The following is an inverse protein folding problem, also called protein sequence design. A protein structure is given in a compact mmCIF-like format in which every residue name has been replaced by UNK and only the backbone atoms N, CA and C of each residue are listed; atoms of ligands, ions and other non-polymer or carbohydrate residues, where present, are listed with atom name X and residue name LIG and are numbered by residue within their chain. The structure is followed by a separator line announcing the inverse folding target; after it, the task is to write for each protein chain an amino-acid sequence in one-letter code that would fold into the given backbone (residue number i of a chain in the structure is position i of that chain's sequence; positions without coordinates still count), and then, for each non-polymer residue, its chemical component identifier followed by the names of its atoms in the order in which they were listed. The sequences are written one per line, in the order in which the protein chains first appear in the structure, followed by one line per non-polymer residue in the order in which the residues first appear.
data_IF_361883811893
#
_entry.id   IF_361883811893
#
_cell.length_a   1.000
_cell.length_b   1.000
_cell.length_c   1.000
_cell.angle_alpha   90.00
_cell.angle_beta   90.00
_cell.angle_gamma   90.00
#
_symmetry.space_group_name_H-M   'P 1'
#
loop_
_entity.id
_entity.type
_entity.pdbx_description
1 polymer ?
#
# COMPACT_ATOMS: atom_id res chain seq x y z
N UNK A 1 26.74 -20.79 59.19
CA UNK A 1 26.28 -21.66 57.74
C UNK A 1 25.26 -20.38 57.19
N UNK A 2 25.50 -19.72 56.00
CA UNK A 2 25.60 -18.46 55.26
C UNK A 2 24.10 -18.88 55.12
N UNK A 3 23.00 -18.28 55.12
CA UNK A 3 21.28 -17.97 54.40
C UNK A 3 21.58 -16.99 53.13
N UNK A 4 21.72 -17.64 51.96
CA UNK A 4 21.86 -17.16 50.89
C UNK A 4 20.16 -16.60 50.31
N UNK A 5 19.58 -15.71 50.32
CA UNK A 5 18.39 -15.40 50.08
C UNK A 5 18.49 -15.27 48.56
N UNK A 6 17.81 -15.86 47.62
CA UNK A 6 17.33 -16.20 46.53
C UNK A 6 16.78 -14.75 45.57
N UNK A 7 17.53 -13.69 45.36
CA UNK A 7 17.27 -12.65 44.81
C UNK A 7 16.83 -13.27 43.12
N UNK A 8 15.74 -12.99 42.87
CA UNK A 8 15.17 -13.19 41.78
C UNK A 8 15.09 -12.01 40.86
N UNK A 9 16.05 -11.50 39.66
CA UNK A 9 15.75 -10.33 39.07
C UNK A 9 14.48 -10.81 37.66
N UNK A 10 13.60 -10.01 38.11
CA UNK A 10 12.34 -9.69 37.03
C UNK A 10 12.82 -8.77 36.10
N UNK A 11 13.38 -9.25 35.39
CA UNK A 11 13.26 -8.28 33.41
C UNK A 11 12.10 -7.86 33.03
N UNK A 12 11.71 -6.53 33.46
CA UNK A 12 10.33 -6.25 32.68
C UNK A 12 10.87 -5.67 31.57
N UNK A 13 10.13 -6.55 30.69
CA UNK A 13 10.77 -6.16 29.01
C UNK A 13 9.53 -4.79 28.73
N UNK A 14 10.58 -3.75 28.42
CA UNK A 14 9.73 -2.57 28.12
C UNK A 14 9.37 -3.00 26.79
N UNK A 15 8.11 -2.73 26.70
CA UNK A 15 7.70 -2.14 25.12
C UNK A 15 7.18 -1.45 24.54
N UNK A 16 8.34 -0.91 23.99
CA UNK A 16 8.17 0.62 23.68
C UNK A 16 6.97 0.67 22.29
N UNK A 17 5.98 1.47 21.97
CA UNK A 17 5.26 1.66 21.03
C UNK A 17 6.21 2.43 19.89
N UNK A 18 5.96 1.20 18.44
CA UNK A 18 6.34 1.57 17.52
C UNK A 18 5.52 2.47 16.97
N UNK A 19 6.25 3.47 16.13
CA UNK A 19 5.50 5.02 15.61
C UNK A 19 5.29 4.23 14.36
N UNK A 20 4.18 3.68 13.73
CA UNK A 20 3.66 3.69 12.57
C UNK A 20 3.96 4.67 12.27
N UNK A 21 4.45 4.99 11.29
CA UNK A 21 4.53 5.81 10.01
C UNK A 21 3.77 5.60 8.44
N UNK A 22 3.27 6.53 7.68
CA UNK A 22 2.32 6.29 6.88
C UNK A 22 3.45 5.72 5.92
N UNK A 23 3.28 4.74 4.62
CA UNK A 23 4.62 4.68 3.34
C UNK A 23 3.60 4.89 2.39
N UNK A 24 4.77 5.39 1.63
CA UNK A 24 4.66 5.92 0.02
C UNK A 24 4.48 4.58 -0.89
N UNK A 25 3.59 4.67 -1.60
CA UNK A 25 4.06 2.92 -2.25
C UNK A 25 3.60 3.65 -4.15
N UNK A 26 4.77 3.91 -4.96
CA UNK A 26 5.27 4.85 -6.33
C UNK A 26 4.35 3.24 -6.84
N UNK A 27 3.84 3.45 -7.72
CA UNK A 27 2.68 1.97 -7.97
C UNK A 27 3.59 1.75 -9.68
N UNK A 28 4.48 0.71 -9.19
CA UNK A 28 5.16 0.14 -10.14
C UNK A 28 6.87 0.54 -10.35
N UNK A 29 7.12 0.94 -8.93
CA UNK A 29 8.38 1.40 -8.89
C UNK A 29 9.21 2.22 -9.41
N UNK A 30 10.14 1.99 -10.36
CA UNK A 30 11.01 3.02 -10.87
C UNK A 30 10.32 3.61 -12.60
N UNK A 31 9.28 2.19 -13.02
CA UNK A 31 8.39 1.76 -13.81
C UNK A 31 7.72 2.45 -13.99
N UNK A 32 6.48 3.45 -12.87
CA UNK A 32 5.70 3.77 -12.65
C UNK A 32 4.50 3.26 -13.43
N UNK A 33 3.61 3.95 -13.82
CA UNK A 33 2.32 3.11 -14.23
C UNK A 33 1.65 3.55 -15.73
N UNK A 34 1.93 2.01 -16.19
CA UNK A 34 2.67 1.71 -17.84
C UNK A 34 1.53 0.54 -18.16
N UNK A 35 1.35 0.26 -19.51
CA UNK A 35 1.13 -1.31 -19.46
C UNK A 35 2.16 -2.72 -19.84
N UNK A 36 3.29 -2.51 -19.58
CA UNK A 36 4.23 -3.31 -20.14
C UNK A 36 5.17 -3.80 -18.06
N UNK A 37 4.18 -3.47 -17.21
CA UNK A 37 4.77 -4.01 -15.92
C UNK A 37 3.21 -5.17 -15.83
N UNK A 38 3.75 -6.33 -14.99
CA UNK A 38 3.08 -6.92 -14.25
C UNK A 38 2.67 -6.41 -12.80
N UNK A 39 1.56 -5.57 -12.68
CA UNK A 39 0.74 -5.24 -11.12
C UNK A 39 0.77 -6.18 -10.18
N UNK A 40 0.99 -7.50 -10.44
CA UNK A 40 0.59 -8.60 -9.17
C UNK A 40 2.05 -9.07 -9.38
N UNK A 41 2.96 -9.04 -9.71
CA UNK A 41 4.18 -9.34 -9.74
C UNK A 41 4.41 -7.98 -8.75
N UNK A 42 4.32 -6.59 -9.38
CA UNK A 42 5.02 -5.47 -8.27
C UNK A 42 4.34 -5.45 -6.64
N UNK A 43 2.91 -6.23 -6.12
CA UNK A 43 2.20 -5.92 -5.11
C UNK A 43 2.74 -7.27 -4.30
N UNK A 44 3.05 -8.07 -4.51
CA UNK A 44 2.81 -9.50 -3.94
C UNK A 44 3.80 -9.56 -2.69
N UNK A 45 4.67 -8.68 -2.52
CA UNK A 45 5.98 -8.55 -2.00
C UNK A 45 5.83 -7.46 -0.78
N UNK A 46 4.19 -7.15 -1.33
CA UNK A 46 4.27 -5.65 -0.54
C UNK A 46 3.15 -5.99 0.49
N UNK A 47 3.50 -5.10 1.73
CA UNK A 47 1.97 -4.86 2.97
C UNK A 47 1.34 -3.36 3.06
N UNK A 48 0.49 -3.48 2.64
CA UNK A 48 0.02 -1.95 2.55
C UNK A 48 -0.97 -2.01 4.04
N UNK A 49 -0.66 -0.99 4.16
CA UNK A 49 -1.24 -0.27 5.75
C UNK A 49 -2.61 0.48 5.58
N UNK A 50 -3.49 0.80 6.46
CA UNK A 50 -4.43 1.80 6.65
C UNK A 50 -3.69 2.89 6.89
N UNK A 51 -3.86 3.80 6.18
CA UNK A 51 -3.08 5.24 6.15
C UNK A 51 -1.73 5.27 4.73
N UNK A 52 -1.23 4.16 4.52
CA UNK A 52 -0.42 4.38 3.52
C UNK A 52 -1.15 4.82 2.00
N UNK A 53 0.13 5.61 1.22
CA UNK A 53 -0.06 5.92 0.07
C UNK A 53 -0.11 5.06 -1.33
N UNK A 54 -1.02 4.66 -2.25
CA UNK A 54 -0.50 4.20 -3.71
C UNK A 54 0.02 6.32 -4.59
N UNK A 55 0.95 6.19 -5.18
CA UNK A 55 0.93 6.99 -5.74
C UNK A 55 1.26 6.88 -7.54
N UNK A 56 0.50 7.13 -8.60
CA UNK A 56 0.67 6.60 -9.70
C UNK A 56 0.99 7.88 -10.37
N UNK A 57 2.37 7.50 -10.95
CA UNK A 57 3.04 8.50 -12.43
C UNK A 57 2.94 7.71 -13.41
N UNK A 58 2.36 8.71 -14.22
CA UNK A 58 2.26 8.22 -15.79
C UNK A 58 2.45 9.94 -16.56
N UNK A 59 2.55 9.68 -17.91
CA UNK A 59 1.93 10.33 -18.84
C UNK A 59 0.98 10.05 -19.50
N UNK A 60 0.25 10.86 -20.16
CA UNK A 60 -0.81 10.97 -21.20
C UNK A 60 -0.49 9.95 -22.45
N UNK A 61 -1.68 8.98 -22.76
CA UNK A 61 -2.97 9.05 -22.82
C UNK A 61 -3.06 8.22 -21.58
N UNK A 62 -2.38 7.92 -20.69
CA UNK A 62 -2.90 7.01 -19.31
C UNK A 62 -3.62 7.80 -18.19
N UNK A 63 -4.37 6.83 -17.75
CA UNK A 63 -5.09 7.56 -16.22
C UNK A 63 -5.03 6.20 -15.27
N UNK A 64 -5.82 6.90 -14.42
CA UNK A 64 -6.67 6.08 -13.40
C UNK A 64 -8.00 5.93 -13.00
N UNK A 65 -8.57 4.88 -13.31
CA UNK A 65 -9.85 4.39 -12.51
C UNK A 65 -9.84 4.08 -11.30
N UNK A 66 -10.90 4.11 -10.12
CA UNK A 66 -10.75 3.23 -8.67
C UNK A 66 -12.18 2.24 -9.03
N UNK A 67 -11.80 1.12 -8.98
CA UNK A 67 -13.21 0.50 -9.62
C UNK A 67 -13.25 -0.81 -8.50
N UNK A 68 -14.80 -0.97 -8.71
CA UNK A 68 -14.74 -2.53 -7.36
C UNK A 68 -14.23 -3.66 -8.43
N UNK A 69 -14.13 -5.00 -8.14
CA UNK A 69 -13.48 -6.09 -8.08
C UNK A 69 -14.22 -6.57 -9.21
N UNK A 70 -15.12 -6.24 -10.02
CA UNK A 70 -15.66 -6.57 -11.08
C UNK A 70 -15.58 -5.93 -12.23
N UNK A 71 -15.35 -4.63 -11.80
CA UNK A 71 -14.78 -3.61 -12.86
C UNK A 71 -13.27 -3.74 -13.11
N UNK A 72 -12.67 -4.00 -12.45
CA UNK A 72 -11.21 -5.19 -12.54
C UNK A 72 -10.87 -5.87 -13.67
N UNK A 73 -11.89 -6.87 -13.11
CA UNK A 73 -11.97 -8.23 -13.82
C UNK A 73 -12.72 -7.92 -15.26
N UNK A 74 -13.29 -7.30 -15.38
CA UNK A 74 -14.12 -6.77 -16.86
C UNK A 74 -13.16 -5.57 -17.40
N UNK A 75 -12.32 -4.90 -16.84
CA UNK A 75 -11.77 -4.12 -17.66
C UNK A 75 -12.55 -2.92 -17.87
N UNK A 76 -13.48 -2.58 -17.38
CA UNK A 76 -14.79 -1.50 -16.98
C UNK A 76 -14.40 -0.14 -16.01
N UNK A 77 -13.75 0.86 -17.13
CA UNK A 77 -14.28 2.25 -16.03
C UNK A 77 -15.01 2.36 -15.54
N UNK A 78 -15.22 3.05 -14.53
CA UNK A 78 -16.43 3.68 -13.40
C UNK A 78 -16.00 4.91 -13.10
N UNK A 79 -16.94 5.57 -13.11
CA UNK A 79 -16.92 7.07 -12.38
C UNK A 79 -15.54 8.30 -13.00
N UNK A 80 -15.43 9.18 -12.50
CA UNK A 80 -14.45 9.69 -12.75
C UNK A 80 -13.22 9.41 -13.17
N UNK A 81 -12.14 9.69 -14.49
CA UNK A 81 -10.77 9.52 -14.82
C UNK A 81 -10.16 10.23 -13.68
N UNK A 82 -9.11 9.58 -13.23
CA UNK A 82 -7.59 10.78 -13.00
C UNK A 82 -6.63 10.52 -13.67
N UNK A 83 -6.17 12.46 -14.30
CA UNK A 83 -5.20 12.07 -15.58
C UNK A 83 -4.48 13.11 -14.75
N UNK A 84 -4.07 13.08 -13.67
CA UNK A 84 -3.05 14.57 -13.30
C UNK A 84 -1.49 13.92 -14.08
N UNK A 85 -1.88 12.29 -14.26
CA UNK A 85 -0.28 11.98 -14.35
C UNK A 85 0.81 11.68 -13.19
N UNK A 86 0.43 12.72 -11.96
CA UNK A 86 0.57 12.08 -10.38
C UNK A 86 -0.04 12.03 -9.84
N UNK A 87 -0.97 10.74 -9.56
CA UNK A 87 -2.00 10.81 -9.02
C UNK A 87 -2.34 10.22 -7.70
N UNK A 88 -2.41 10.52 -6.52
CA UNK A 88 -2.40 9.78 -5.27
C UNK A 88 -3.23 9.05 -4.97
N UNK A 89 -3.31 8.51 -3.70
CA UNK A 89 -4.37 7.73 -3.00
C UNK A 89 -4.12 6.95 -1.73
N UNK A 90 -4.26 7.75 -0.40
CA UNK A 90 -4.71 6.96 1.07
C UNK A 90 -5.53 5.69 0.70
N UNK A 91 -4.82 4.94 1.39
CA UNK A 91 -5.91 3.79 1.75
C UNK A 91 -6.43 4.07 3.59
N UNK A 92 -7.43 4.58 3.21
CA UNK A 92 -8.42 4.91 4.68
C UNK A 92 -9.05 3.81 5.28
N UNK A 93 -9.43 2.50 4.76
CA UNK A 93 -9.49 1.23 5.11
C UNK A 93 -9.53 0.24 4.76
N UNK A 94 -9.67 -0.50 5.33
CA UNK A 94 -9.01 -2.13 4.95
C UNK A 94 -9.72 -2.51 3.85
N UNK A 95 -9.19 -3.79 3.25
CA UNK A 95 -10.07 -4.69 1.94
C UNK A 95 -9.26 -4.54 1.18
N UNK A 96 -9.88 -5.32 -0.10
CA UNK A 96 -8.73 -5.41 -1.47
C UNK A 96 -9.32 -3.70 -2.17
N UNK A 97 -8.57 -3.14 -2.95
CA UNK A 97 -8.39 -1.88 -3.65
C UNK A 97 -8.05 -1.90 -5.05
N UNK A 98 -9.26 -1.56 -5.52
CA UNK A 98 -8.73 -1.74 -7.35
C UNK A 98 -8.54 -1.09 -8.47
N UNK A 99 -7.44 -0.75 -9.30
CA UNK A 99 -7.16 0.16 -9.76
C UNK A 99 -7.14 0.13 -11.18
N UNK A 100 -7.40 0.59 -12.17
CA UNK A 100 -7.22 0.22 -13.60
C UNK A 100 -6.93 1.41 -14.33
N UNK A 101 -6.23 1.35 -15.71
CA UNK A 101 -6.34 2.19 -16.77
C UNK A 101 -7.60 2.24 -17.44
N UNK A 102 -8.10 3.09 -18.15
CA UNK A 102 -9.25 3.34 -19.17
C UNK A 102 -8.56 3.54 -20.21
N UNK A 103 -7.66 3.54 -20.94
CA UNK A 103 -7.08 3.51 -22.14
C UNK A 103 -6.32 2.23 -22.79
#
# INVERSE_FOLDING_TARGET
MASNRFVGFVIAAIVLPSVAMASEYIVGDDKGWNVNLNYTDWAKDKVFYVGDMLVFQYKPPHNVFKVDGNGFRECKPSGEAFSSGNDSFTLSKPGKKWYICGV
#
